data_IF_235737797821
#
_entry.id   IF_235737797821
#
_cell.length_a   1.000
_cell.length_b   1.000
_cell.length_c   1.000
_cell.angle_alpha   90.00
_cell.angle_beta   90.00
_cell.angle_gamma   90.00
#
_symmetry.space_group_name_H-M   'P 1'
#
loop_
_entity.id
_entity.type
_entity.pdbx_description
1 polymer ?
#
# COMPACT_ATOMS: atom_id res chain seq x y z
N UNK A 1 13.09 -10.47 -27.53
CA UNK A 1 14.03 -9.11 -27.09
C UNK A 1 13.88 -9.00 -25.65
N UNK A 2 15.47 -9.41 -24.72
CA UNK A 2 14.84 -8.84 -23.42
C UNK A 2 15.26 -7.27 -22.85
N UNK A 3 14.81 -6.77 -22.17
CA UNK A 3 15.22 -4.98 -21.84
C UNK A 3 14.93 -5.67 -20.24
N UNK A 4 16.13 -5.39 -19.33
CA UNK A 4 16.47 -5.26 -18.05
C UNK A 4 16.91 -3.95 -17.84
N UNK A 5 16.45 -3.64 -16.77
CA UNK A 5 17.09 -2.31 -16.13
C UNK A 5 15.78 -1.05 -16.68
N UNK A 6 14.89 -1.04 -15.81
CA UNK A 6 14.66 0.72 -15.50
C UNK A 6 14.28 1.06 -14.08
N UNK A 7 15.30 1.96 -13.54
CA UNK A 7 15.12 2.95 -12.50
C UNK A 7 13.67 3.11 -12.77
N UNK A 8 12.85 3.28 -11.02
CA UNK A 8 11.46 3.51 -10.70
C UNK A 8 12.08 5.28 -10.50
N UNK A 9 11.42 6.06 -11.44
CA UNK A 9 11.53 7.22 -11.22
C UNK A 9 9.50 7.45 -11.09
N UNK A 10 8.77 7.07 -10.23
CA UNK A 10 7.69 6.85 -10.50
C UNK A 10 6.75 7.72 -9.30
N UNK A 11 6.06 8.24 -10.16
CA UNK A 11 5.27 9.55 -9.52
C UNK A 11 3.59 8.76 -9.05
N UNK A 12 3.57 8.81 -7.77
CA UNK A 12 2.61 9.00 -7.45
C UNK A 12 1.42 9.53 -7.92
N UNK A 13 0.06 9.38 -9.18
CA UNK A 13 -0.78 10.03 -9.32
C UNK A 13 -1.91 10.03 -8.41
N UNK A 14 -2.15 11.13 -8.24
CA UNK A 14 -3.15 11.83 -7.19
C UNK A 14 -4.01 12.12 -8.01
N UNK A 15 -5.46 11.48 -8.46
CA UNK A 15 -6.27 12.41 -9.03
C UNK A 15 -6.91 13.38 -8.36
N UNK A 16 -7.09 14.53 -8.66
CA UNK A 16 -8.19 15.40 -7.42
C UNK A 16 -9.70 14.85 -8.69
N UNK A 17 -10.67 14.72 -7.72
CA UNK A 17 -12.17 14.55 -8.09
C UNK A 17 -12.63 15.49 -8.58
N UNK A 18 -12.16 16.76 -8.59
CA UNK A 18 -12.31 18.20 -9.49
C UNK A 18 -11.57 18.76 -10.26
N UNK A 19 -11.09 17.60 -11.77
CA UNK A 19 -10.94 18.52 -12.77
C UNK A 19 -10.09 19.30 -13.34
N UNK A 20 -9.12 18.77 -12.50
CA UNK A 20 -7.95 19.73 -13.13
C UNK A 20 -6.41 18.69 -12.74
N UNK A 21 -5.97 17.80 -14.03
CA UNK A 21 -4.65 17.12 -14.24
C UNK A 21 -3.72 18.06 -13.90
N UNK A 22 -3.57 18.33 -12.37
CA UNK A 22 -2.07 18.77 -11.33
C UNK A 22 -1.67 17.48 -11.16
N UNK A 23 -0.51 16.82 -11.34
CA UNK A 23 0.45 16.11 -10.58
C UNK A 23 0.58 17.10 -9.42
N UNK A 24 0.27 15.94 -8.08
CA UNK A 24 0.21 16.75 -6.69
C UNK A 24 1.75 16.32 -6.08
N UNK A 25 2.71 17.24 -5.52
CA UNK A 25 3.34 16.73 -4.51
C UNK A 25 2.83 16.42 -3.73
N UNK A 26 3.58 15.43 -2.93
CA UNK A 26 3.19 14.96 -1.30
C UNK A 26 4.14 15.33 -0.47
N UNK A 27 3.67 15.19 0.45
CA UNK A 27 4.14 15.76 1.66
C UNK A 27 3.50 15.14 2.82
N UNK A 28 4.74 15.27 4.41
CA UNK A 28 4.22 14.64 5.76
C UNK A 28 4.52 13.63 5.39
N UNK A 29 4.15 12.87 6.99
CA UNK A 29 4.94 11.60 6.97
C UNK A 29 4.25 10.64 6.35
N UNK A 30 3.42 10.42 5.49
CA UNK A 30 2.77 9.59 4.61
C UNK A 30 3.72 9.15 3.59
N UNK A 31 4.53 10.36 2.71
CA UNK A 31 5.30 10.61 1.60
C UNK A 31 5.94 9.74 1.41
N UNK A 32 6.67 9.22 1.91
CA UNK A 32 7.42 7.73 2.23
C UNK A 32 6.79 6.47 1.87
N UNK A 33 5.25 6.66 2.88
CA UNK A 33 4.48 5.23 2.34
C UNK A 33 3.72 5.44 1.03
N UNK A 34 3.32 6.04 1.08
CA UNK A 34 2.51 6.56 -0.60
C UNK A 34 4.15 6.23 -1.57
N UNK A 35 5.03 6.71 -1.60
CA UNK A 35 5.53 6.42 -2.77
C UNK A 35 6.12 4.80 -2.95
N UNK A 36 5.84 3.83 -2.05
CA UNK A 36 6.07 2.61 -2.07
C UNK A 36 4.89 2.02 -2.77
N UNK A 37 3.55 2.47 -3.09
CA UNK A 37 2.95 2.02 -3.84
C UNK A 37 2.29 2.30 -4.84
N UNK A 38 3.30 2.24 -5.68
CA UNK A 38 3.57 2.34 -7.18
C UNK A 38 2.40 1.35 -7.74
N UNK A 39 1.15 2.22 -8.53
CA UNK A 39 0.26 1.69 -9.36
C UNK A 39 -0.76 1.43 -8.40
N UNK A 40 -0.71 1.74 -7.25
CA UNK A 40 -2.02 1.78 -6.47
C UNK A 40 -3.07 2.75 -6.19
N UNK A 41 -4.50 2.87 -6.27
CA UNK A 41 -5.18 3.84 -6.41
C UNK A 41 -5.50 4.06 -4.66
N UNK A 42 -5.21 5.13 -4.60
CA UNK A 42 -5.48 5.19 -3.01
C UNK A 42 -6.10 6.92 -2.73
N UNK A 43 -7.05 6.82 -1.92
CA UNK A 43 -8.16 8.17 -1.17
C UNK A 43 -7.05 8.73 -0.66
N UNK A 44 -6.63 9.60 -0.39
CA UNK A 44 -5.80 11.05 0.63
C UNK A 44 -6.57 11.61 1.35
N UNK A 45 -6.50 12.01 2.69
CA UNK A 45 -7.12 13.24 3.49
C UNK A 45 -5.99 14.01 3.83
N UNK A 46 -6.24 15.17 3.74
CA UNK A 46 -5.31 16.56 4.18
C UNK A 46 -5.23 17.74 4.03
N UNK A 47 -4.30 18.39 4.01
CA UNK A 47 -4.18 19.72 3.78
C UNK A 47 -3.74 20.67 2.81
N UNK A 48 -4.17 21.38 1.93
CA UNK A 48 -3.51 21.97 0.90
C UNK A 48 -2.10 23.21 1.40
N UNK A 49 -0.90 22.48 1.32
CA UNK A 49 -0.08 23.56 2.33
C UNK A 49 0.59 24.74 0.61
N UNK A 50 0.03 24.53 -0.38
CA UNK A 50 0.06 25.62 -1.65
C UNK A 50 -0.80 25.01 -2.80
N UNK A 51 -0.78 25.72 -4.12
CA UNK A 51 -0.91 25.16 -5.33
C UNK A 51 0.03 23.94 -5.88
N UNK A 52 -0.92 22.68 -6.06
CA UNK A 52 0.05 21.63 -5.80
C UNK A 52 0.95 20.97 -5.35
N UNK A 53 0.58 21.05 -4.04
CA UNK A 53 1.09 20.75 -3.16
C UNK A 53 0.04 20.39 -2.04
N UNK A 54 -0.16 19.16 -1.48
CA UNK A 54 -0.78 18.37 -0.56
C UNK A 54 0.15 17.90 0.78
N UNK A 55 -0.38 18.37 1.89
CA UNK A 55 0.40 17.65 3.06
C UNK A 55 -0.79 16.21 3.34
N UNK A 56 -0.20 15.11 3.69
CA UNK A 56 -1.37 14.25 3.43
C UNK A 56 -0.91 13.68 5.18
N UNK A 57 -2.74 13.74 6.09
CA UNK A 57 -2.85 13.06 7.10
C UNK A 57 -3.03 11.82 7.79
N UNK A 58 -4.03 11.41 6.23
CA UNK A 58 -4.21 10.29 6.13
C UNK A 58 -4.42 9.60 5.23
N UNK A 59 -4.10 8.30 4.57
CA UNK A 59 -4.68 7.53 3.27
C UNK A 59 -5.36 6.40 3.87
N UNK A 60 -6.08 5.84 2.77
CA UNK A 60 -6.50 4.69 2.44
C UNK A 60 -6.18 4.10 1.17
N UNK A 61 -5.38 2.38 0.62
CA UNK A 61 -5.33 2.20 -0.30
C UNK A 61 -6.80 1.89 -1.01
N UNK A 62 -7.73 2.08 -1.72
CA UNK A 62 -8.66 1.47 -2.18
C UNK A 62 -8.33 0.16 -3.33
N UNK A 63 -6.93 0.33 -4.23
CA UNK A 63 -7.00 -1.34 -5.31
C UNK A 63 -5.87 -0.81 -5.18
N UNK A 64 -4.56 -1.96 -5.93
CA UNK A 64 -3.62 -2.04 -6.21
C UNK A 64 -3.85 -3.10 -7.59
N UNK A 65 -3.40 -2.73 -8.41
CA UNK A 65 -3.04 -3.45 -10.16
C UNK A 65 -4.38 -4.15 -10.36
N UNK A 66 -5.69 -3.42 -10.36
CA UNK A 66 -7.04 -3.76 -10.31
C UNK A 66 -7.87 -4.67 -9.55
N UNK A 67 -7.20 -5.16 -8.41
CA UNK A 67 -7.64 -5.85 -6.82
C UNK A 67 -7.59 -5.03 -5.68
N UNK A 68 -8.69 -5.33 -4.47
CA UNK A 68 -8.95 -4.70 -3.52
C UNK A 68 -8.42 -5.11 -2.44
N UNK A 69 -7.04 -4.96 -2.10
CA UNK A 69 -5.90 -5.47 -1.13
C UNK A 69 -6.39 -5.70 0.40
N UNK A 70 -6.21 -6.45 0.91
CA UNK A 70 -6.12 -6.32 2.77
C UNK A 70 -4.51 -5.48 3.17
N UNK A 71 -5.14 -4.42 4.03
CA UNK A 71 -4.28 -3.21 4.53
C UNK A 71 -3.81 -3.61 5.92
N UNK A 72 -3.29 -3.89 6.64
CA UNK A 72 -2.92 -3.74 8.07
C UNK A 72 -0.99 -4.07 8.45
N UNK A 73 -0.74 -4.39 9.89
CA UNK A 73 -0.15 -5.49 10.52
C UNK A 73 0.02 -6.74 9.95
N UNK A 74 1.66 -7.19 9.33
CA UNK A 74 1.36 -8.79 9.87
C UNK A 74 1.60 -8.92 11.02
N UNK A 75 0.94 -10.17 11.48
CA UNK A 75 1.21 -10.89 12.79
C UNK A 75 1.38 -12.45 12.19
N UNK A 76 2.51 -12.93 13.06
CA UNK A 76 2.71 -13.73 13.21
C UNK A 76 2.52 -14.45 14.96
N UNK A 77 1.79 -15.37 14.93
CA UNK A 77 1.33 -15.84 16.35
C UNK A 77 0.80 -17.26 16.18
N UNK A 78 1.65 -18.30 16.96
CA UNK A 78 1.81 -20.14 17.25
C UNK A 78 1.47 -20.75 15.90
N UNK A 79 2.53 -19.78 14.91
CA UNK A 79 2.36 -20.45 13.49
C UNK A 79 1.17 -20.05 12.17
N UNK A 80 0.47 -19.22 13.02
CA UNK A 80 -0.47 -18.86 11.98
C UNK A 80 -0.28 -17.62 11.78
N UNK A 81 -0.77 -17.09 10.53
CA UNK A 81 -0.18 -15.41 9.65
C UNK A 81 -1.44 -14.65 9.62
N UNK A 82 -1.41 -13.83 10.17
CA UNK A 82 -2.55 -12.38 9.80
C UNK A 82 -2.32 -11.12 9.35
N UNK A 83 -2.96 -10.56 8.52
CA UNK A 83 -2.94 -9.11 8.36
C UNK A 83 -3.82 -8.63 9.56
N UNK A 84 -3.82 -8.11 10.22
CA UNK A 84 -4.60 -7.18 11.21
C UNK A 84 -4.96 -5.52 10.75
N UNK A 85 -5.84 -5.05 10.11
CA UNK A 85 -6.09 -4.31 9.93
C UNK A 85 -6.53 -3.08 10.50
N UNK A 86 -6.28 -1.91 10.36
CA UNK A 86 -6.46 -0.70 11.52
C UNK A 86 -8.26 -0.77 12.12
N UNK A 87 -8.67 -0.97 11.10
CA UNK A 87 -10.41 -1.06 11.29
C UNK A 87 -10.99 -2.69 10.83
N UNK A 88 -11.75 -3.67 11.71
CA UNK A 88 -12.31 -4.48 11.42
C UNK A 88 -11.47 -6.27 12.17
N UNK A 89 -11.93 -7.11 11.75
CA UNK A 89 -11.28 -8.60 12.42
C UNK A 89 -9.81 -8.41 11.57
N UNK A 90 -8.70 -9.41 12.32
CA UNK A 90 -7.73 -10.06 11.29
C UNK A 90 -8.17 -10.86 10.15
N UNK A 91 -7.38 -10.83 9.34
CA UNK A 91 -7.85 -11.65 7.91
C UNK A 91 -6.48 -12.74 7.82
N UNK A 92 -7.01 -14.35 8.10
CA UNK A 92 -5.90 -15.08 8.27
C UNK A 92 -5.38 -15.26 6.91
N UNK A 93 -4.11 -15.53 6.48
CA UNK A 93 -3.22 -15.95 5.28
C UNK A 93 -2.86 -17.12 5.90
N UNK A 94 -3.10 -18.10 4.69
CA UNK A 94 -3.07 -19.41 4.84
C UNK A 94 -1.73 -19.84 4.08
N UNK A 95 -1.17 -19.75 3.00
CA UNK A 95 0.34 -19.26 2.37
C UNK A 95 0.75 -18.40 1.84
N UNK A 96 1.49 -17.95 2.57
CA UNK A 96 2.57 -16.54 2.91
C UNK A 96 3.59 -16.85 2.71
N UNK A 97 4.56 -16.00 1.80
CA UNK A 97 5.67 -16.28 1.54
C UNK A 97 6.98 -15.97 2.38
N UNK A 98 7.92 -17.07 2.28
CA UNK A 98 8.94 -16.97 3.66
C UNK A 98 9.48 -15.38 3.60
N UNK A 99 9.63 -14.61 2.52
CA UNK A 99 10.08 -13.19 2.70
C UNK A 99 8.99 -12.52 2.80
N UNK A 100 7.68 -12.69 3.67
CA UNK A 100 6.50 -11.60 3.81
C UNK A 100 6.77 -12.48 5.28
N UNK A 101 6.61 -13.25 5.75
CA UNK A 101 6.71 -14.26 7.23
C UNK A 101 8.09 -13.24 8.04
N UNK A 102 9.12 -13.20 6.90
CA UNK A 102 10.28 -12.39 7.82
C UNK A 102 9.73 -10.84 8.14
N UNK A 103 8.83 -10.36 7.60
CA UNK A 103 8.36 -8.92 7.87
C UNK A 103 7.17 -8.75 8.88
N UNK A 104 7.61 -9.57 9.92
CA UNK A 104 6.50 -9.84 11.25
C UNK A 104 6.60 -8.38 11.93
N UNK A 105 5.00 -7.68 12.24
CA UNK A 105 5.07 -6.59 12.99
C UNK A 105 4.96 -5.01 11.57
N UNK A 106 5.48 -5.45 10.23
CA UNK A 106 5.14 -4.15 8.83
C UNK A 106 4.03 -4.31 8.76
N UNK A 107 4.02 -2.81 8.00
CA UNK A 107 2.80 -2.33 7.56
C UNK A 107 2.77 -3.37 6.22
N UNK A 108 1.57 -4.13 5.65
CA UNK A 108 1.64 -4.64 4.25
C UNK A 108 0.16 -4.46 3.85
N UNK A 109 0.47 -4.54 2.41
CA UNK A 109 -0.70 -4.92 1.94
C UNK A 109 -0.48 -6.07 1.11
N UNK A 110 -1.83 -7.11 1.10
CA UNK A 110 -1.95 -8.76 0.45
C UNK A 110 -3.19 -8.77 -0.40
N UNK A 111 -2.68 -9.22 -1.47
CA UNK A 111 -4.13 -9.88 -1.81
C UNK A 111 -4.18 -11.83 -2.10
N UNK A 112 -5.22 -11.35 -1.71
CA UNK A 112 -5.68 -13.36 -1.43
C UNK A 112 -5.84 -13.88 -2.79
N UNK A 113 -6.42 -15.19 -2.74
CA UNK A 113 -6.99 -15.58 -3.70
C UNK A 113 -8.47 -15.72 -2.78
N UNK A 114 -9.85 -16.76 -3.06
CA UNK A 114 -10.80 -17.47 -2.39
C UNK A 114 -10.22 -18.13 -0.81
N UNK A 115 -8.54 -18.86 -1.37
CA UNK A 115 -8.43 -19.86 -0.45
C UNK A 115 -7.78 -19.46 0.26
N UNK A 116 -7.09 -17.90 0.83
CA UNK A 116 -6.61 -17.14 1.42
C UNK A 116 -4.96 -17.71 1.08
N UNK A 117 -4.81 -17.73 0.12
CA UNK A 117 -3.35 -17.61 -0.34
C UNK A 117 -2.80 -16.41 -1.37
N UNK A 118 -1.81 -15.99 -0.52
CA UNK A 118 -1.46 -15.06 -1.51
C UNK A 118 -1.03 -14.98 -2.93
N UNK A 119 -1.33 -13.63 -3.52
CA UNK A 119 -1.28 -13.09 -5.01
C UNK A 119 -0.36 -12.14 -5.33
N UNK A 120 -0.33 -11.80 -4.44
CA UNK A 120 0.59 -10.38 -4.51
C UNK A 120 0.64 -10.04 -3.07
N UNK A 121 1.70 -8.91 -2.89
CA UNK A 121 2.40 -8.38 -1.28
C UNK A 121 3.07 -7.26 -1.81
N UNK A 122 3.33 -6.75 -0.68
CA UNK A 122 4.17 -5.36 -0.69
C UNK A 122 4.32 -4.76 0.57
N UNK A 123 5.37 -4.54 0.91
CA UNK A 123 5.76 -3.74 2.44
C UNK A 123 5.85 -2.15 2.66
N UNK A 124 4.66 -1.82 3.36
CA UNK A 124 4.46 -0.07 3.06
C UNK A 124 5.22 0.42 4.05
N UNK A 125 5.35 -0.15 5.42
CA UNK A 125 6.41 0.53 6.01
C UNK A 125 6.82 -0.98 6.93
N UNK A 126 8.22 -0.53 6.97
CA UNK A 126 8.76 -2.17 8.37
C UNK A 126 8.89 -1.52 9.49
N UNK A 127 8.85 -2.63 10.69
CA UNK A 127 8.79 -2.58 12.08
C UNK A 127 9.58 -1.44 12.54
#
# INVERSE_FOLDING_TARGET
MRIAGSTPLEQVLIEPQDSAASSLEVSGDYRVELRRLSGAVVRATGTLAGPGHLRVSEYEILEIAGHVPVVGTLELEDGRVAVVPATGAPVEVRAAPAELLERAGAKVWVILDANGEVKGYGIIRER
#
